data_IF_426671385417
#
_entry.id   IF_426671385417
#
_cell.length_a   1.000
_cell.length_b   1.000
_cell.length_c   1.000
_cell.angle_alpha   90.00
_cell.angle_beta   90.00
_cell.angle_gamma   90.00
#
_symmetry.space_group_name_H-M   'P 1'
#
loop_
_entity.id
_entity.type
_entity.pdbx_description
1 polymer ?
#
# COMPACT_ATOMS: atom_id res chain seq x y z
N UNK A 1 -13.60 -27.44 53.09
CA UNK A 1 -13.60 -26.61 51.84
C UNK A 1 -13.20 -26.93 50.75
N UNK A 2 -13.74 -27.69 49.83
CA UNK A 2 -13.55 -28.24 48.36
C UNK A 2 -12.88 -26.74 47.61
N UNK A 3 -11.76 -26.57 46.82
CA UNK A 3 -10.72 -25.71 46.54
C UNK A 3 -11.19 -26.55 44.65
N UNK A 4 -11.90 -25.99 43.99
CA UNK A 4 -12.45 -26.11 42.62
C UNK A 4 -11.08 -25.46 41.91
N UNK A 5 -10.34 -26.48 41.25
CA UNK A 5 -9.28 -25.52 40.03
C UNK A 5 -9.75 -25.05 39.05
N UNK A 6 -9.64 -23.69 38.64
CA UNK A 6 -10.59 -23.20 37.62
C UNK A 6 -9.58 -23.63 36.24
N UNK A 7 -10.42 -24.32 35.07
CA UNK A 7 -9.64 -24.47 33.68
C UNK A 7 -8.94 -23.07 33.64
N UNK A 8 -7.57 -23.20 33.58
CA UNK A 8 -6.82 -22.39 32.86
C UNK A 8 -6.46 -21.97 31.59
N UNK A 9 -7.39 -21.00 30.77
CA UNK A 9 -7.42 -20.95 29.94
C UNK A 9 -6.37 -20.02 28.89
N UNK A 10 -5.61 -21.23 28.27
CA UNK A 10 -4.40 -21.12 27.32
C UNK A 10 -4.88 -20.66 26.38
N UNK A 11 -5.01 -19.24 26.18
CA UNK A 11 -5.42 -18.51 24.85
C UNK A 11 -3.76 -17.96 24.71
N UNK A 12 -3.28 -19.41 24.04
CA UNK A 12 -2.16 -19.24 23.05
C UNK A 12 -2.44 -17.91 22.29
N UNK A 13 -2.05 -16.95 22.59
CA UNK A 13 -1.45 -15.95 21.32
C UNK A 13 -1.10 -16.21 20.53
N UNK A 14 -1.15 -16.83 19.50
CA UNK A 14 -0.25 -17.06 18.05
C UNK A 14 -0.01 -15.61 17.65
N UNK A 15 1.29 -15.13 18.09
CA UNK A 15 2.07 -14.01 18.20
C UNK A 15 2.65 -14.12 16.74
N UNK A 16 1.95 -14.11 15.75
CA UNK A 16 1.86 -14.03 14.27
C UNK A 16 2.13 -12.35 13.85
N UNK A 17 1.59 -11.33 14.49
CA UNK A 17 1.76 -10.23 14.23
C UNK A 17 2.12 -9.18 14.96
N UNK A 18 3.64 -9.05 14.82
CA UNK A 18 4.65 -8.01 15.69
C UNK A 18 6.15 -8.00 14.81
N UNK A 19 5.76 -7.75 13.23
CA UNK A 19 7.35 -7.33 12.75
C UNK A 19 6.95 -6.49 11.74
N UNK A 20 5.85 -5.94 11.53
CA UNK A 20 5.28 -5.08 10.04
C UNK A 20 4.87 -3.77 10.50
N UNK A 21 4.86 -3.18 11.53
CA UNK A 21 4.10 -1.97 12.36
C UNK A 21 4.51 -0.92 11.78
N UNK A 22 6.22 -0.94 11.24
CA UNK A 22 6.55 0.50 10.96
C UNK A 22 7.16 0.21 9.64
N UNK A 23 7.15 -0.58 8.93
CA UNK A 23 7.73 -0.86 7.22
C UNK A 23 6.81 -0.26 6.49
N UNK A 24 6.77 0.82 5.81
CA UNK A 24 5.92 1.70 4.67
C UNK A 24 5.20 0.73 3.66
N UNK A 25 4.28 0.69 3.74
CA UNK A 25 3.27 0.15 2.54
C UNK A 25 3.90 -0.31 0.98
N UNK A 26 5.09 -0.32 0.69
CA UNK A 26 5.82 -0.02 -0.60
C UNK A 26 7.21 -0.44 -0.91
N UNK A 27 7.54 -1.31 -1.34
CA UNK A 27 9.02 -1.71 -1.76
C UNK A 27 9.86 -0.90 -2.82
N UNK A 28 10.67 -0.18 -2.11
CA UNK A 28 11.62 0.36 -3.09
C UNK A 28 12.47 -0.38 -4.07
N UNK A 29 13.31 0.04 -4.96
CA UNK A 29 13.98 -0.24 -5.67
C UNK A 29 15.53 -0.33 -5.33
N UNK A 30 16.68 -1.08 -4.93
CA UNK A 30 17.94 -0.89 -4.06
C UNK A 30 18.62 0.23 -5.52
N UNK A 31 19.11 1.07 -4.82
CA UNK A 31 20.28 2.03 -5.53
C UNK A 31 21.21 1.21 -6.51
N UNK A 32 21.32 0.31 -6.10
CA UNK A 32 22.42 -0.50 -7.08
C UNK A 32 21.43 -1.34 -8.20
N UNK A 33 19.92 -1.64 -8.55
CA UNK A 33 19.10 -1.94 -9.25
C UNK A 33 19.10 -0.95 -10.10
N UNK A 34 19.00 -1.69 -11.74
CA UNK A 34 18.37 -0.84 -12.28
C UNK A 34 16.76 -0.03 -12.09
N UNK A 35 16.17 0.96 -12.95
CA UNK A 35 14.75 1.28 -12.65
C UNK A 35 14.13 0.28 -13.27
N UNK A 36 13.18 -0.41 -12.18
CA UNK A 36 12.04 -0.61 -12.82
C UNK A 36 10.99 -0.89 -13.81
N UNK A 37 11.04 -1.34 -15.15
CA UNK A 37 9.99 -1.11 -16.14
C UNK A 37 8.68 -1.07 -15.73
N UNK A 38 8.12 -1.85 -14.48
CA UNK A 38 6.89 -1.74 -13.99
C UNK A 38 7.28 -1.67 -12.56
N UNK A 39 5.60 -1.31 -12.13
CA UNK A 39 5.26 -1.35 -10.80
C UNK A 39 3.85 -1.83 -10.50
N UNK A 40 3.86 -2.66 -9.34
CA UNK A 40 2.86 -3.24 -8.67
C UNK A 40 1.86 -2.92 -7.86
N UNK A 41 0.83 -2.68 -7.90
CA UNK A 41 -0.48 -2.52 -7.11
C UNK A 41 -0.64 -3.53 -6.32
N UNK A 42 -0.67 -3.66 -4.97
CA UNK A 42 -1.72 -4.61 -4.41
C UNK A 42 -2.56 -4.57 -3.99
N UNK A 43 -3.72 -4.76 -4.08
CA UNK A 43 -5.44 -4.31 -3.18
C UNK A 43 -5.34 -5.38 -2.28
N UNK A 44 -5.81 -5.04 -1.26
CA UNK A 44 -6.59 -5.83 0.01
C UNK A 44 -7.41 -7.05 -0.08
N UNK A 45 -7.60 -7.00 -1.26
CA UNK A 45 -8.73 -8.43 -2.01
C UNK A 45 -7.69 -9.75 -2.46
N UNK A 46 -6.55 -9.49 -2.50
CA UNK A 46 -5.34 -10.33 -2.50
C UNK A 46 -5.48 -10.30 -4.31
N UNK A 47 -5.79 -9.13 -5.02
CA UNK A 47 -5.57 -9.09 -6.52
C UNK A 47 -4.00 -8.02 -6.65
N UNK A 48 -3.40 -8.84 -7.99
CA UNK A 48 -2.21 -7.41 -8.06
C UNK A 48 -2.44 -7.24 -9.27
N UNK A 49 -1.91 -5.86 -9.46
CA UNK A 49 -2.10 -5.32 -11.13
C UNK A 49 -0.79 -4.60 -11.31
N UNK A 50 0.06 -4.69 -12.41
CA UNK A 50 1.06 -4.27 -12.87
C UNK A 50 0.96 -2.94 -14.00
N UNK A 51 1.52 -2.05 -13.42
CA UNK A 51 1.78 -0.79 -14.60
C UNK A 51 3.22 -0.57 -15.16
N UNK A 52 3.01 -0.06 -16.16
CA UNK A 52 4.56 0.40 -16.52
C UNK A 52 4.67 1.61 -16.30
N UNK A 53 5.88 1.95 -16.23
CA UNK A 53 6.05 3.55 -16.23
C UNK A 53 6.04 3.91 -16.99
N UNK A 54 6.09 4.03 -18.40
CA UNK A 54 5.98 4.61 -19.24
C UNK A 54 4.67 4.85 -19.97
N UNK A 55 3.59 4.22 -18.67
CA UNK A 55 2.32 4.62 -19.19
C UNK A 55 1.71 5.79 -18.13
N UNK A 56 2.53 5.81 -17.47
CA UNK A 56 2.38 6.82 -16.19
C UNK A 56 2.82 8.54 -16.81
N UNK A 57 1.43 8.99 -17.24
CA UNK A 57 1.59 10.61 -17.62
C UNK A 57 1.66 11.61 -16.74
N UNK A 58 0.52 11.18 -15.40
CA UNK A 58 0.67 12.43 -14.19
C UNK A 58 0.44 11.89 -13.07
N UNK A 59 1.03 12.45 -11.81
CA UNK A 59 1.10 12.02 -10.84
C UNK A 59 0.55 13.39 -9.93
N UNK A 60 -0.35 13.13 -9.48
CA UNK A 60 -1.38 14.56 -8.28
C UNK A 60 -1.64 14.18 -7.11
N UNK A 61 -0.36 15.34 -6.70
CA UNK A 61 -0.76 14.93 -5.04
C UNK A 61 -1.61 15.86 -4.30
N UNK A 62 -2.84 15.76 -3.66
CA UNK A 62 -3.99 16.85 -3.52
C UNK A 62 -3.45 17.27 -2.08
N UNK A 63 -2.88 16.03 -1.05
CA UNK A 63 -2.61 16.71 0.28
C UNK A 63 -1.75 15.44 0.56
N UNK A 64 -1.35 15.07 2.20
CA UNK A 64 0.10 14.48 2.43
C UNK A 64 -0.99 13.22 2.77
N UNK A 65 -2.56 13.00 2.17
CA UNK A 65 -3.15 11.08 2.36
C UNK A 65 -3.79 10.91 1.13
N UNK A 66 -3.37 11.82 0.21
CA UNK A 66 -3.99 11.65 -1.40
C UNK A 66 -3.19 11.45 -2.36
N UNK A 67 -2.81 10.88 -3.38
CA UNK A 67 -2.47 10.69 -4.77
C UNK A 67 -3.32 10.24 -5.42
N UNK A 68 -3.26 10.67 -6.96
CA UNK A 68 -3.63 10.40 -8.17
C UNK A 68 -2.46 10.18 -8.76
N UNK A 69 -2.67 9.01 -9.65
CA UNK A 69 -1.97 8.14 -10.81
C UNK A 69 -2.57 8.54 -11.90
N UNK A 70 -2.20 8.86 -13.22
CA UNK A 70 -2.97 8.74 -14.13
C UNK A 70 -1.99 8.02 -15.17
N UNK A 71 -2.93 7.17 -15.37
CA UNK A 71 -1.83 5.65 -16.55
C UNK A 71 -2.37 5.77 -17.75
N UNK A 72 -1.90 6.32 -19.13
CA UNK A 72 -1.93 6.20 -20.36
C UNK A 72 -1.44 4.38 -20.93
N UNK A 73 -1.95 3.40 -20.97
CA UNK A 73 -1.54 2.47 -21.32
C UNK A 73 -2.76 2.30 -22.94
N UNK A 74 -3.02 1.25 -22.53
CA UNK A 74 -4.10 0.61 -23.61
C UNK A 74 -5.58 1.36 -23.45
N UNK A 75 -5.79 1.58 -22.38
CA UNK A 75 -6.96 2.23 -22.05
C UNK A 75 -6.15 3.67 -20.58
N UNK A 76 -7.31 4.32 -20.60
CA UNK A 76 -7.13 5.41 -19.39
C UNK A 76 -7.13 4.87 -17.99
N UNK A 77 -6.85 5.12 -17.26
CA UNK A 77 -6.85 4.23 -16.22
C UNK A 77 -6.12 5.32 -14.67
N UNK A 78 -7.42 5.72 -13.92
CA UNK A 78 -6.94 6.41 -12.49
C UNK A 78 -6.50 5.39 -11.79
N UNK A 79 -5.39 5.65 -11.04
CA UNK A 79 -5.49 4.78 -9.63
C UNK A 79 -4.93 6.27 -8.77
N UNK A 80 -6.19 6.08 -7.38
CA UNK A 80 -6.54 6.78 -6.59
C UNK A 80 -5.90 6.02 -5.31
N UNK A 81 -4.95 6.86 -4.66
CA UNK A 81 -4.52 5.57 -3.35
C UNK A 81 -4.59 6.83 -2.01
N UNK A 82 -5.62 6.48 -1.50
CA UNK A 82 -5.54 7.17 -0.02
C UNK A 82 -4.76 6.78 1.22
N UNK A 83 -4.57 7.45 2.13
CA UNK A 83 -3.84 6.74 3.21
C UNK A 83 -3.10 8.24 4.30
N UNK A 84 -1.91 7.82 4.49
CA UNK A 84 -1.04 8.66 5.55
C UNK A 84 0.44 8.93 5.55
N UNK A 85 0.98 9.75 5.00
CA UNK A 85 2.29 10.33 4.84
C UNK A 85 2.67 9.67 3.90
N UNK A 86 1.64 10.08 2.62
CA UNK A 86 2.02 9.61 0.88
C UNK A 86 3.41 10.24 0.05
N UNK A 87 3.68 11.46 0.70
CA UNK A 87 4.21 12.11 0.33
C UNK A 87 5.73 11.74 -0.43
N UNK A 88 6.42 10.69 0.50
CA UNK A 88 7.16 9.67 -0.14
C UNK A 88 7.39 8.69 -0.96
N UNK A 89 5.63 8.65 -0.84
CA UNK A 89 5.71 7.35 -1.93
C UNK A 89 5.52 7.90 -3.38
N UNK A 90 5.06 9.27 -3.70
CA UNK A 90 4.64 9.98 -5.10
C UNK A 90 5.78 10.53 -5.23
N UNK A 91 7.08 10.70 -4.34
CA UNK A 91 8.27 11.09 -4.65
C UNK A 91 8.58 9.64 -5.46
N UNK A 92 8.51 9.17 -4.45
CA UNK A 92 9.39 7.40 -5.33
C UNK A 92 8.73 7.03 -6.39
N UNK A 93 7.49 7.14 -6.74
CA UNK A 93 6.59 6.52 -7.98
C UNK A 93 7.57 7.86 -8.94
N UNK A 94 7.64 9.42 -8.54
CA UNK A 94 8.13 9.99 -9.65
C UNK A 94 9.21 9.96 -10.40
N UNK A 95 9.78 9.57 -9.45
CA UNK A 95 11.53 9.11 -9.22
C UNK A 95 11.94 7.56 -10.33
N UNK A 96 10.75 6.73 -10.72
CA UNK A 96 10.72 5.29 -11.11
C UNK A 96 11.31 4.15 -10.40
N UNK A 97 11.04 4.87 -8.75
CA UNK A 97 12.00 3.69 -7.61
C UNK A 97 11.05 3.14 -6.82
N UNK A 98 10.20 2.68 -7.60
CA UNK A 98 8.71 1.64 -6.27
C UNK A 98 8.77 0.65 -7.35
N UNK A 99 8.82 -0.80 -6.02
CA UNK A 99 8.51 -2.14 -7.32
C UNK A 99 7.18 -2.25 -6.95
N UNK A 100 6.48 -2.36 -5.81
CA UNK A 100 5.27 -2.64 -5.68
C UNK A 100 4.59 -1.40 -4.47
N UNK A 101 3.12 -1.29 -4.07
CA UNK A 101 2.99 -0.77 -2.86
C UNK A 101 1.63 -1.30 -2.38
N UNK A 102 1.32 -1.62 -1.35
CA UNK A 102 0.28 -2.60 -1.08
C UNK A 102 -0.68 -1.50 -0.12
N UNK A 103 -2.27 -1.85 -0.34
CA UNK A 103 -3.63 -1.50 0.49
C UNK A 103 -3.56 -2.30 1.69
N UNK A 104 -3.43 -1.72 2.72
CA UNK A 104 -3.56 -2.18 4.19
C UNK A 104 -4.67 -2.43 4.50
N UNK A 105 -6.00 -1.75 4.03
CA UNK A 105 -7.29 -1.65 4.08
C UNK A 105 -7.66 -1.04 5.45
N UNK A 106 -8.73 -0.80 5.99
CA UNK A 106 -9.56 0.11 6.76
C UNK A 106 -8.18 -0.11 7.97
N UNK A 107 -8.13 0.87 8.94
CA UNK A 107 -7.46 1.72 10.14
C UNK A 107 -7.33 0.18 11.55
N UNK A 108 -6.14 -0.06 11.27
CA UNK A 108 -5.91 -0.94 12.73
C UNK A 108 -5.51 -0.05 13.31
N UNK A 109 -5.17 -0.47 14.83
CA UNK A 109 -5.00 0.00 16.21
C UNK A 109 -3.24 -0.13 15.97
N UNK A 110 -3.09 -1.04 15.27
CA UNK A 110 -1.36 -1.81 15.23
C UNK A 110 -0.70 -0.91 14.85
N UNK A 111 -0.60 0.31 13.75
CA UNK A 111 0.02 0.69 13.80
C UNK A 111 0.17 2.65 13.99
N UNK A 112 1.17 3.01 14.31
CA UNK A 112 1.37 4.59 14.88
C UNK A 112 1.35 5.28 13.87
N UNK A 113 0.66 6.50 14.47
CA UNK A 113 0.04 8.13 13.78
C UNK A 113 1.02 8.57 12.79
N UNK A 114 2.09 8.20 13.29
CA UNK A 114 3.13 9.06 12.31
C UNK A 114 3.31 7.95 10.92
N UNK A 115 3.66 7.09 11.18
CA UNK A 115 3.68 5.58 10.44
C UNK A 115 2.97 5.83 8.57
N UNK A 116 3.70 5.94 7.70
CA UNK A 116 2.88 5.72 6.29
C UNK A 116 1.55 4.58 6.23
N UNK A 117 0.59 4.30 6.12
CA UNK A 117 -0.34 3.74 5.34
C UNK A 117 -1.01 4.21 4.28
N UNK A 118 -2.05 3.29 3.49
CA UNK A 118 -2.29 3.08 2.30
C UNK A 118 -3.58 2.43 2.91
N UNK A 119 -4.83 2.74 3.14
CA UNK A 119 -6.08 2.81 3.84
C UNK A 119 -6.85 2.08 2.16
N UNK A 120 -6.40 2.77 1.59
CA UNK A 120 -7.44 2.60 0.16
C UNK A 120 -6.70 2.17 -0.94
N UNK A 121 -7.35 1.63 -1.92
CA UNK A 121 -6.92 2.05 -3.17
C UNK A 121 -7.89 1.59 -4.62
N UNK A 122 -7.79 2.64 -5.35
CA UNK A 122 -9.22 2.58 -5.90
C UNK A 122 -8.77 2.42 -7.51
N UNK A 123 -9.19 1.70 -8.33
CA UNK A 123 -8.69 1.42 -9.85
C UNK A 123 -9.66 1.90 -10.80
N UNK A 124 -10.17 2.93 -11.20
CA UNK A 124 -11.37 3.22 -12.57
C UNK A 124 -10.40 3.26 -13.70
N UNK A 125 -11.16 2.81 -14.67
CA UNK A 125 -10.85 2.70 -16.32
C UNK A 125 -11.59 3.87 -16.78
N UNK A 126 -11.36 4.64 -17.07
CA UNK A 126 -11.83 6.27 -17.79
C UNK A 126 -12.28 6.03 -19.26
N UNK A 127 -12.43 4.54 -20.07
CA UNK A 127 -12.86 4.48 -21.21
C UNK A 127 -14.03 4.91 -21.45
N UNK A 128 -14.33 5.82 -21.83
CA UNK A 128 -15.98 6.17 -22.55
C UNK A 128 -16.90 5.56 -22.89
N UNK A 129 -18.40 5.35 -22.19
CA UNK A 129 -18.96 5.13 -22.48
C UNK A 129 -20.21 6.17 -23.97
#
# INVERSE_FOLDING_TARGET
>A
MSRLPFPSNENHHTSVASATADKAPWKRVNPSEPPPMMFQVQLCDGRAVSYAYCDLREIRQRDAGYIELCLLGMEKTHVAVTGRNLTDLANLIAAGRIKSFEELGPRTFDRAESSPSIDKITIETLTGH
#
